data_IF_331276995811
#
_entry.id   IF_331276995811
#
_cell.length_a   1.000
_cell.length_b   1.000
_cell.length_c   1.000
_cell.angle_alpha   90.00
_cell.angle_beta   90.00
_cell.angle_gamma   90.00
#
_symmetry.space_group_name_H-M   'P 1'
#
loop_
_entity.id
_entity.type
_entity.pdbx_description
1 polymer ?
#
# COMPACT_ATOMS: atom_id res chain seq x y z
N UNK A 1 8.26 -3.14 34.97
CA UNK A 1 9.56 -3.25 33.71
C UNK A 1 9.22 -2.38 32.81
N UNK A 2 9.97 -1.36 32.64
CA UNK A 2 9.61 -0.24 32.27
C UNK A 2 9.61 -0.39 30.54
N UNK A 3 8.54 0.29 29.96
CA UNK A 3 8.42 -0.02 28.60
C UNK A 3 9.85 0.92 27.51
N UNK A 4 10.84 0.28 27.89
CA UNK A 4 11.98 0.95 27.11
C UNK A 4 10.82 0.83 25.23
N UNK A 5 10.18 1.94 24.82
CA UNK A 5 10.22 1.99 23.63
C UNK A 5 11.28 1.43 22.60
N UNK A 6 10.65 0.34 21.83
CA UNK A 6 12.15 -0.42 21.05
C UNK A 6 12.24 0.44 20.04
N UNK A 7 13.56 0.84 20.42
CA UNK A 7 13.94 1.59 19.13
C UNK A 7 13.86 0.88 17.08
N UNK A 8 13.53 1.94 16.54
CA UNK A 8 13.50 1.69 15.02
C UNK A 8 14.66 0.98 14.52
N UNK A 9 14.58 0.13 13.37
CA UNK A 9 15.48 0.16 12.76
C UNK A 9 15.79 1.19 11.48
N UNK A 10 17.03 0.65 10.92
CA UNK A 10 17.60 1.43 10.44
C UNK A 10 16.48 1.18 8.90
N UNK A 11 16.21 -0.10 8.84
CA UNK A 11 15.37 -0.44 7.52
C UNK A 11 14.04 1.03 7.95
N UNK A 12 13.44 0.54 8.94
CA UNK A 12 12.33 0.98 9.08
C UNK A 12 11.88 2.02 9.06
N UNK A 13 13.37 3.38 9.83
CA UNK A 13 13.47 4.74 8.98
C UNK A 13 13.64 4.91 8.10
N UNK A 14 14.29 4.13 7.25
CA UNK A 14 14.59 4.81 5.42
C UNK A 14 13.50 4.11 4.97
N UNK A 15 12.31 3.53 5.12
CA UNK A 15 11.24 3.32 4.78
C UNK A 15 10.15 4.47 4.75
N UNK A 16 10.24 5.33 5.81
CA UNK A 16 9.81 6.77 5.79
C UNK A 16 10.07 7.60 4.77
N UNK A 17 11.20 7.33 3.92
CA UNK A 17 11.39 8.22 2.79
C UNK A 17 10.97 8.59 1.51
N UNK A 18 10.84 10.15 1.53
CA UNK A 18 9.58 10.37 0.18
C UNK A 18 10.07 9.84 -1.13
N UNK A 19 11.35 10.01 -1.13
CA UNK A 19 12.14 9.62 -2.40
C UNK A 19 13.73 8.66 -2.32
N UNK A 20 13.77 8.05 -3.29
CA UNK A 20 15.26 7.88 -3.38
C UNK A 20 16.57 9.34 -2.43
N UNK A 21 16.68 10.17 -3.40
CA UNK A 21 17.55 11.56 -3.05
C UNK A 21 17.58 11.50 -1.75
N UNK A 22 16.17 11.32 -0.94
CA UNK A 22 16.16 12.15 0.06
C UNK A 22 16.72 10.78 1.49
N UNK A 23 16.40 9.68 1.02
CA UNK A 23 16.96 8.59 1.69
C UNK A 23 18.17 8.72 1.94
N UNK A 24 19.23 8.72 0.27
CA UNK A 24 20.82 8.70 0.14
C UNK A 24 20.88 10.06 0.96
N UNK A 25 20.41 11.10 0.95
CA UNK A 25 20.74 12.45 2.11
C UNK A 25 21.30 12.63 3.52
N UNK A 26 19.38 11.75 3.74
CA UNK A 26 19.79 11.41 4.85
C UNK A 26 20.55 10.42 5.92
N UNK A 27 20.92 9.05 5.18
CA UNK A 27 21.91 8.18 5.62
C UNK A 27 23.37 9.06 5.87
N UNK A 28 23.42 10.07 4.63
CA UNK A 28 24.34 10.68 5.33
C UNK A 28 24.51 11.74 6.50
N UNK A 29 23.54 12.05 7.32
CA UNK A 29 23.14 12.64 8.23
C UNK A 29 22.85 12.07 9.43
N UNK A 30 23.03 10.57 9.31
CA UNK A 30 22.82 9.29 10.01
C UNK A 30 24.09 9.08 11.38
N UNK A 31 24.76 9.99 11.05
CA UNK A 31 26.07 9.58 12.31
C UNK A 31 26.30 11.17 13.30
N UNK A 32 26.88 10.81 14.26
CA UNK A 32 26.90 11.60 15.88
C UNK A 32 27.43 13.20 15.17
N UNK A 33 28.49 13.35 14.04
CA UNK A 33 28.72 14.48 13.98
C UNK A 33 28.26 15.46 13.46
N UNK A 34 27.25 15.42 12.58
CA UNK A 34 26.53 16.93 12.18
C UNK A 34 25.55 17.30 13.58
N UNK A 35 24.90 16.15 14.39
CA UNK A 35 24.14 17.01 15.66
C UNK A 35 24.64 17.05 17.02
N UNK A 36 23.90 18.39 17.72
CA UNK A 36 24.18 18.86 19.20
C UNK A 36 22.92 18.52 19.47
N UNK A 37 22.96 18.50 20.40
CA UNK A 37 21.54 18.57 21.54
C UNK A 37 20.55 17.81 21.25
N UNK A 38 20.90 16.35 20.83
CA UNK A 38 20.14 15.29 20.39
C UNK A 38 19.64 14.48 22.04
N UNK A 39 18.34 14.32 21.67
CA UNK A 39 17.72 13.23 22.83
C UNK A 39 16.60 12.80 22.22
N UNK A 40 16.04 11.77 22.97
CA UNK A 40 14.78 11.16 23.12
C UNK A 40 13.90 11.64 24.43
N UNK A 41 12.80 11.48 24.48
CA UNK A 41 11.64 10.94 25.04
C UNK A 41 11.77 9.51 25.49
N UNK A 42 11.27 9.18 26.33
CA UNK A 42 10.35 7.65 26.66
C UNK A 42 9.28 7.74 26.10
N UNK A 43 8.62 8.68 25.89
CA UNK A 43 7.09 8.66 24.68
C UNK A 43 7.24 8.60 23.56
N UNK A 44 8.49 8.77 22.96
CA UNK A 44 8.62 8.56 21.70
C UNK A 44 9.11 9.37 20.79
N UNK A 45 9.00 11.12 21.12
CA UNK A 45 9.43 11.79 20.68
C UNK A 45 11.55 12.08 20.24
N UNK A 46 11.81 12.58 19.81
CA UNK A 46 13.63 12.20 19.32
C UNK A 46 13.61 13.76 18.60
N UNK A 47 14.94 14.48 19.03
CA UNK A 47 14.78 15.83 18.75
C UNK A 47 16.74 15.99 18.22
N UNK A 48 16.66 17.32 17.50
CA UNK A 48 17.99 17.35 17.82
C UNK A 48 17.99 18.95 16.63
N UNK A 49 19.44 19.42 16.83
CA UNK A 49 20.01 20.04 16.44
C UNK A 49 20.96 20.01 14.96
N UNK A 50 20.45 20.12 13.74
CA UNK A 50 21.44 19.15 12.70
C UNK A 50 22.60 20.77 11.98
N UNK A 51 23.72 20.60 11.85
CA UNK A 51 24.73 21.64 11.41
C UNK A 51 24.02 21.84 10.17
N UNK A 52 23.58 23.04 9.58
CA UNK A 52 23.47 23.22 8.35
C UNK A 52 24.90 24.16 7.75
N UNK A 53 24.23 24.99 6.37
CA UNK A 53 25.19 25.78 5.81
C UNK A 53 24.76 26.95 6.19
N UNK A 54 23.70 27.46 7.21
CA UNK A 54 23.34 28.79 7.91
C UNK A 54 24.23 28.99 9.28
N UNK A 55 23.99 30.28 9.37
CA UNK A 55 24.44 30.46 10.62
C UNK A 55 24.10 29.55 11.86
N UNK A 56 22.22 29.18 11.92
CA UNK A 56 21.72 28.46 12.82
C UNK A 56 21.48 27.16 12.47
N UNK A 57 21.39 26.12 13.54
CA UNK A 57 21.05 24.89 13.22
C UNK A 57 20.43 24.87 12.72
N UNK A 58 19.43 23.90 12.19
CA UNK A 58 18.41 23.15 11.58
C UNK A 58 17.45 22.61 12.83
N UNK A 59 16.63 23.45 14.31
CA UNK A 59 15.73 22.46 14.88
C UNK A 59 15.24 21.15 13.96
N UNK A 60 15.28 20.32 14.40
CA UNK A 60 14.97 18.78 13.72
C UNK A 60 14.02 18.17 14.91
N UNK A 61 12.55 17.64 15.12
CA UNK A 61 11.28 17.16 15.98
C UNK A 61 10.89 15.76 15.37
N UNK A 62 10.95 14.87 15.58
CA UNK A 62 9.89 13.77 15.23
C UNK A 62 9.49 13.21 16.52
N UNK A 63 7.91 12.80 16.17
CA UNK A 63 7.72 12.29 17.04
C UNK A 63 6.79 10.81 16.48
N UNK A 64 7.14 9.98 17.12
CA UNK A 64 6.94 8.30 16.59
C UNK A 64 5.80 7.72 17.27
N UNK A 65 5.39 8.58 18.65
CA UNK A 65 4.17 8.11 18.73
C UNK A 65 2.93 8.36 18.58
N UNK A 66 2.59 9.25 18.11
CA UNK A 66 1.38 9.99 17.48
C UNK A 66 0.45 8.62 16.57
N UNK A 67 -1.05 8.41 17.45
CA UNK A 67 -1.71 8.03 17.01
C UNK A 67 -2.31 8.17 15.10
N UNK A 68 -1.57 8.95 14.61
CA UNK A 68 -1.75 8.92 12.94
C UNK A 68 -0.55 8.54 12.20
N UNK A 69 0.50 8.45 12.94
CA UNK A 69 1.97 7.60 12.37
C UNK A 69 2.73 8.44 12.71
N UNK A 70 3.96 9.05 12.23
CA UNK A 70 4.95 9.69 12.59
C UNK A 70 4.94 11.13 11.73
N UNK A 71 5.36 11.63 12.79
CA UNK A 71 5.55 13.14 12.69
C UNK A 71 6.67 14.08 13.06
N UNK A 72 6.93 15.04 11.94
CA UNK A 72 7.95 15.95 11.40
C UNK A 72 8.06 17.24 11.43
N UNK A 73 8.40 17.55 12.44
CA UNK A 73 9.21 18.98 12.23
C UNK A 73 10.33 19.58 11.80
N UNK A 74 10.96 20.53 11.35
CA UNK A 74 12.68 20.60 10.48
C UNK A 74 12.13 22.35 10.33
N UNK A 75 13.22 23.32 11.12
CA UNK A 75 12.85 24.52 10.39
C UNK A 75 14.16 24.81 9.01
N UNK A 76 14.15 23.44 8.41
CA UNK A 76 14.99 23.68 6.93
C UNK A 76 14.15 24.06 5.85
N UNK A 77 14.09 24.73 4.34
CA UNK A 77 13.54 25.05 3.81
C UNK A 77 12.68 24.33 2.53
N UNK A 78 13.27 22.67 3.35
CA UNK A 78 12.62 21.29 2.16
C UNK A 78 11.51 21.69 2.58
N UNK A 79 10.31 21.35 1.26
CA UNK A 79 9.35 20.85 1.03
C UNK A 79 8.95 19.82 1.11
N UNK A 80 9.66 18.72 1.19
CA UNK A 80 9.78 17.27 1.59
C UNK A 80 9.90 17.10 2.73
N UNK A 81 8.83 15.73 3.51
CA UNK A 81 8.63 15.19 4.36
C UNK A 81 8.21 14.26 4.37
N UNK A 82 9.06 13.37 5.21
CA UNK A 82 9.97 13.70 6.38
C UNK A 82 11.12 14.03 5.70
N UNK A 83 12.20 14.93 5.94
CA UNK A 83 13.17 15.92 5.19
C UNK A 83 14.48 14.69 5.83
N UNK A 84 15.84 15.24 5.21
CA UNK A 84 16.81 14.80 5.05
C UNK A 84 17.61 14.76 6.77
N UNK A 85 17.04 15.91 7.14
CA UNK A 85 17.19 15.94 8.46
C UNK A 85 16.88 15.36 9.41
N UNK A 86 15.20 14.59 9.19
CA UNK A 86 13.94 14.67 9.79
C UNK A 86 14.63 12.87 9.86
N UNK A 87 14.86 12.19 8.91
CA UNK A 87 15.51 10.84 8.39
C UNK A 87 16.65 10.60 9.08
N UNK A 88 17.73 11.70 8.95
CA UNK A 88 19.50 11.37 9.48
C UNK A 88 18.63 11.27 11.09
N UNK A 89 18.20 12.22 11.66
CA UNK A 89 18.02 12.09 12.95
C UNK A 89 17.63 10.78 13.94
N UNK A 90 16.13 10.18 13.18
CA UNK A 90 15.82 8.90 12.80
C UNK A 90 16.67 8.01 13.21
N UNK A 91 17.80 7.79 12.02
CA UNK A 91 19.29 6.91 11.61
C UNK A 91 19.81 6.87 12.84
N UNK A 92 20.34 8.45 13.37
CA UNK A 92 21.15 8.36 14.69
C UNK A 92 20.50 7.55 15.78
N UNK A 93 19.16 8.08 16.00
CA UNK A 93 18.48 7.30 16.99
C UNK A 93 18.23 5.93 16.98
N UNK A 94 18.18 5.29 15.76
CA UNK A 94 18.66 4.02 15.51
C UNK A 94 19.44 3.12 15.58
N UNK A 95 20.81 3.69 15.38
CA UNK A 95 22.01 3.18 15.57
C UNK A 95 22.69 2.62 16.81
N UNK A 96 21.77 3.07 17.87
CA UNK A 96 21.97 2.55 19.66
C UNK A 96 23.18 3.06 19.93
N UNK A 97 23.97 3.54 19.46
CA UNK A 97 25.74 3.99 19.97
C UNK A 97 25.48 4.76 21.54
N UNK A 98 24.45 5.49 21.80
CA UNK A 98 23.95 6.35 22.96
C UNK A 98 24.06 8.17 22.60
N UNK A 99 24.09 8.03 21.03
CA UNK A 99 24.08 9.73 20.68
C UNK A 99 23.05 10.22 20.98
N UNK A 100 21.81 9.63 21.11
CA UNK A 100 20.79 10.34 21.03
C UNK A 100 20.42 9.68 22.59
N UNK A 101 20.34 10.19 23.89
CA UNK A 101 20.23 9.60 25.02
C UNK A 101 18.58 10.23 25.78
N UNK A 102 18.03 9.44 26.44
CA UNK A 102 16.98 9.95 26.90
C UNK A 102 16.95 11.21 27.84
N UNK A 103 16.30 12.02 28.12
CA UNK A 103 15.95 13.21 28.60
C UNK A 103 14.73 14.28 28.15
N UNK A 104 14.82 15.13 28.49
CA UNK A 104 13.41 16.20 28.84
C UNK A 104 13.25 16.83 27.33
N UNK A 105 12.04 17.19 26.75
CA UNK A 105 12.67 17.60 25.33
C UNK A 105 12.43 19.48 25.58
N UNK A 106 13.73 20.27 24.60
CA UNK A 106 13.77 21.47 25.21
C UNK A 106 12.69 22.09 24.79
N UNK A 107 12.17 23.57 25.00
CA UNK A 107 11.20 24.42 25.08
C UNK A 107 10.77 24.31 23.60
N UNK A 108 11.17 24.66 22.67
CA UNK A 108 11.48 24.63 21.06
C UNK A 108 10.62 22.91 20.48
N UNK A 109 10.91 22.20 21.45
CA UNK A 109 10.31 20.69 21.25
C UNK A 109 9.10 20.47 21.80
N UNK A 110 8.87 21.08 22.99
CA UNK A 110 7.75 21.19 24.06
C UNK A 110 6.70 21.71 23.79
N UNK A 111 7.02 23.11 23.16
CA UNK A 111 5.86 23.97 22.54
C UNK A 111 5.31 23.11 20.88
N UNK A 112 5.80 22.38 20.55
CA UNK A 112 5.63 21.50 19.50
C UNK A 112 4.62 20.92 19.49
N UNK A 113 4.92 19.73 20.89
CA UNK A 113 4.28 18.75 21.12
C UNK A 113 3.05 19.02 21.74
N UNK A 114 3.04 20.00 22.76
CA UNK A 114 1.87 21.12 23.12
C UNK A 114 0.83 21.12 21.87
N UNK A 115 1.09 22.02 20.82
CA UNK A 115 0.13 22.40 20.23
C UNK A 115 -0.35 20.99 19.19
N UNK A 116 0.66 20.06 19.16
CA UNK A 116 0.03 18.65 18.56
C UNK A 116 -1.02 18.42 19.30
N UNK A 117 -1.25 17.91 20.83
CA UNK A 117 -1.81 17.45 22.18
C UNK A 117 -3.05 18.48 21.60
N UNK A 118 -2.72 19.56 21.43
CA UNK A 118 -4.00 20.65 21.00
C UNK A 118 -5.13 20.17 20.29
N UNK A 119 -4.57 19.89 19.12
CA UNK A 119 -5.06 19.46 17.71
C UNK A 119 -5.65 18.10 17.99
N UNK A 120 -4.71 17.35 18.48
CA UNK A 120 -5.53 16.04 18.24
C UNK A 120 -6.67 15.98 19.29
N UNK A 121 -6.60 16.73 20.58
CA UNK A 121 -7.98 16.46 21.54
C UNK A 121 -8.95 17.65 20.93
N UNK A 122 -8.84 18.87 20.03
CA UNK A 122 -9.96 19.53 19.07
C UNK A 122 -10.74 18.69 17.96
N UNK A 123 -9.86 17.69 17.49
CA UNK A 123 -9.97 16.97 16.62
C UNK A 123 -11.03 15.68 17.40
N UNK A 124 -10.93 15.18 18.34
CA UNK A 124 -11.27 13.94 19.21
C UNK A 124 -12.96 14.47 19.76
N UNK A 125 -12.51 15.85 20.00
CA UNK A 125 -13.72 16.49 20.56
C UNK A 125 -14.86 16.40 19.58
N UNK A 126 -16.04 15.67 19.60
CA UNK A 126 -17.19 15.79 17.86
C UNK A 126 -17.47 17.23 17.84
N UNK A 127 -16.62 18.10 16.81
CA UNK A 127 -16.91 18.93 16.40
C UNK A 127 -18.33 18.50 15.24
N UNK A 128 -19.48 19.14 15.79
CA UNK A 128 -20.99 18.47 14.95
C UNK A 128 -20.40 19.64 13.73
N UNK A 129 -19.87 19.29 13.10
CA UNK A 129 -19.75 19.16 11.38
C UNK A 129 -21.14 18.09 11.10
N UNK A 130 -22.10 17.89 11.64
CA UNK A 130 -23.09 17.25 10.47
C UNK A 130 -23.52 18.02 9.64
N UNK A 131 -22.53 17.21 8.58
CA UNK A 131 -23.06 17.83 7.36
C UNK A 131 -24.63 17.32 7.15
N UNK A 132 -25.34 18.29 6.76
CA UNK A 132 -26.73 17.76 6.83
C UNK A 132 -27.47 16.89 6.27
N UNK A 133 -27.64 15.74 7.00
CA UNK A 133 -28.14 14.25 6.55
C UNK A 133 -28.50 14.44 5.26
N UNK A 134 -27.94 14.38 3.96
CA UNK A 134 -28.26 14.32 3.01
C UNK A 134 -29.69 14.04 2.43
N UNK A 135 -30.66 14.47 1.75
CA UNK A 135 -32.14 14.13 1.50
C UNK A 135 -31.83 12.42 1.05
N UNK A 136 -32.52 11.75 1.35
CA UNK A 136 -32.13 10.32 1.62
C UNK A 136 -32.53 9.62 0.23
N UNK A 137 -33.75 10.32 -0.18
CA UNK A 137 -34.85 10.85 -2.03
C UNK A 137 -33.74 11.04 -2.56
N UNK A 138 -33.10 12.28 -2.02
CA UNK A 138 -32.33 12.67 -3.41
C UNK A 138 -31.23 12.29 -3.94
N UNK A 139 -30.29 11.19 -2.55
CA UNK A 139 -29.36 10.49 -2.85
C UNK A 139 -29.67 9.42 -3.55
N UNK A 140 -30.50 8.66 -3.10
CA UNK A 140 -31.37 7.65 -3.93
C UNK A 140 -31.35 7.90 -5.83
N UNK A 141 -32.31 8.90 -6.24
CA UNK A 141 -32.19 9.61 -7.40
C UNK A 141 -30.75 9.84 -8.07
N UNK A 142 -30.07 10.30 -7.51
CA UNK A 142 -28.41 10.90 -7.49
C UNK A 142 -27.90 9.37 -8.18
N UNK A 143 -27.93 8.33 -7.27
CA UNK A 143 -27.55 6.97 -8.00
C UNK A 143 -28.39 6.28 -8.78
N UNK A 144 -29.46 6.56 -9.01
CA UNK A 144 -30.27 6.08 -9.87
C UNK A 144 -29.97 6.34 -11.74
N UNK A 145 -29.72 7.86 -11.48
CA UNK A 145 -29.55 8.43 -12.69
C UNK A 145 -28.29 8.34 -12.98
N UNK A 146 -27.05 8.03 -11.93
CA UNK A 146 -25.77 7.63 -12.47
C UNK A 146 -25.89 6.38 -13.12
N UNK A 147 -26.61 5.23 -12.06
CA UNK A 147 -26.64 3.97 -12.86
C UNK A 147 -27.32 3.55 -14.24
N UNK A 148 -28.16 4.75 -14.96
CA UNK A 148 -29.08 4.62 -16.11
C UNK A 148 -27.31 5.19 -17.22
N UNK A 149 -26.62 6.84 -16.35
CA UNK A 149 -25.80 7.11 -17.41
C UNK A 149 -24.68 5.71 -17.68
N UNK A 150 -24.18 5.27 -16.94
CA UNK A 150 -23.04 4.22 -16.62
C UNK A 150 -23.72 3.45 -17.61
N UNK A 151 -24.84 2.62 -17.60
CA UNK A 151 -25.89 1.67 -17.98
C UNK A 151 -25.69 1.90 -19.77
N UNK A 152 -26.38 3.03 -19.84
CA UNK A 152 -26.19 3.65 -21.42
C UNK A 152 -24.48 3.13 -21.79
N UNK A 153 -23.36 4.11 -21.02
CA UNK A 153 -21.98 4.03 -21.35
C UNK A 153 -21.72 2.61 -21.72
N UNK A 154 -21.99 1.38 -20.73
CA UNK A 154 -21.30 0.52 -20.70
C UNK A 154 -22.24 -0.50 -21.80
N UNK A 155 -23.37 -0.15 -22.24
CA UNK A 155 -24.05 -0.55 -23.21
C UNK A 155 -23.03 -0.27 -25.11
N UNK A 156 -23.06 0.63 -24.95
CA UNK A 156 -21.69 1.30 -26.03
C UNK A 156 -20.35 0.42 -26.24
N UNK A 157 -19.83 0.32 -24.35
CA UNK A 157 -18.89 -0.15 -24.64
C UNK A 157 -18.96 -1.63 -24.64
N UNK A 158 -19.82 -2.33 -24.87
CA UNK A 158 -20.22 -3.55 -25.22
C UNK A 158 -20.10 -3.62 -26.72
N UNK A 159 -20.77 -3.07 -28.06
CA UNK A 159 -21.07 -3.19 -28.87
C UNK A 159 -19.58 -2.60 -30.00
N UNK A 160 -19.08 -1.73 -28.78
CA UNK A 160 -17.47 -1.37 -29.39
C UNK A 160 -16.35 -2.53 -29.44
N UNK A 161 -16.43 -2.96 -28.02
CA UNK A 161 -15.61 -4.35 -27.80
C UNK A 161 -15.46 -5.66 -29.04
N UNK A 162 -17.17 -5.67 -29.33
CA UNK A 162 -17.95 -6.63 -30.15
C UNK A 162 -17.17 -6.23 -31.43
N UNK A 163 -17.41 -5.30 -32.04
CA UNK A 163 -16.73 -4.14 -33.42
C UNK A 163 -15.42 -4.51 -33.17
N UNK A 164 -14.87 -4.34 -32.63
CA UNK A 164 -12.96 -4.13 -32.29
C UNK A 164 -12.68 -6.35 -32.45
N UNK A 165 -13.50 -7.14 -31.84
CA UNK A 165 -13.32 -8.29 -32.00
C UNK A 165 -13.28 -8.53 -33.70
N UNK A 166 -14.94 -8.28 -33.88
CA UNK A 166 -15.24 -9.01 -35.43
C UNK A 166 -14.06 -8.01 -36.90
N UNK A 167 -13.53 -7.03 -36.28
CA UNK A 167 -12.57 -6.61 -37.12
C UNK A 167 -11.28 -7.48 -37.21
N UNK A 168 -10.69 -7.53 -35.99
CA UNK A 168 -9.54 -8.91 -35.08
C UNK A 168 -8.89 -7.48 -34.66
N UNK A 169 -8.19 -8.22 -33.96
CA UNK A 169 -7.14 -7.81 -33.21
C UNK A 169 -5.92 -6.90 -34.06
N UNK A 170 -5.79 -7.29 -35.29
CA UNK A 170 -4.83 -6.74 -36.03
C UNK A 170 -4.83 -5.30 -36.68
N UNK A 171 -6.33 -5.16 -36.31
CA UNK A 171 -6.32 -3.53 -36.84
C UNK A 171 -6.61 -2.66 -36.00
N UNK A 172 -6.17 -2.94 -34.58
CA UNK A 172 -6.33 -2.14 -33.49
C UNK A 172 -5.42 -1.54 -33.35
N UNK A 173 -3.83 -1.74 -33.72
CA UNK A 173 -2.57 -1.32 -34.00
C UNK A 173 -2.59 -0.23 -34.79
N UNK A 174 -3.28 0.14 -36.28
CA UNK A 174 -3.64 0.61 -36.89
C UNK A 174 -4.64 2.05 -36.70
N UNK A 175 -5.51 1.43 -35.63
CA UNK A 175 -6.61 2.68 -35.43
C UNK A 175 -5.75 3.46 -34.12
N UNK A 176 -4.65 3.47 -33.78
CA UNK A 176 -3.85 4.19 -32.87
C UNK A 176 -4.43 4.70 -31.63
N UNK A 177 -4.04 5.63 -31.25
CA UNK A 177 -3.94 6.04 -29.57
C UNK A 177 -5.76 6.80 -29.47
N UNK A 178 -6.29 7.54 -30.68
CA UNK A 178 -7.48 8.12 -30.34
C UNK A 178 -8.45 7.51 -30.32
N UNK A 179 -8.67 6.31 -31.12
CA UNK A 179 -9.92 5.26 -30.67
C UNK A 179 -9.90 5.64 -29.21
N UNK A 180 -9.16 4.68 -28.68
CA UNK A 180 -8.81 4.64 -27.36
C UNK A 180 -9.50 5.71 -26.32
N UNK A 181 -8.41 6.91 -26.44
CA UNK A 181 -9.07 8.00 -25.51
C UNK A 181 -10.23 8.50 -26.14
N UNK A 182 -11.28 8.91 -27.34
CA UNK A 182 -12.54 8.99 -27.48
C UNK A 182 -13.23 7.82 -26.12
N UNK A 183 -12.85 6.51 -26.57
CA UNK A 183 -13.45 5.64 -25.99
C UNK A 183 -13.61 5.62 -24.56
N UNK A 184 -12.61 5.93 -23.68
CA UNK A 184 -12.09 6.40 -22.18
C UNK A 184 -12.81 7.71 -22.02
N UNK A 185 -12.93 8.85 -22.77
CA UNK A 185 -13.76 9.78 -22.57
C UNK A 185 -14.88 9.81 -22.26
N UNK A 186 -15.66 9.11 -23.71
CA UNK A 186 -17.24 8.44 -23.17
C UNK A 186 -18.13 7.86 -21.72
N UNK A 187 -16.48 7.21 -21.67
CA UNK A 187 -16.67 6.29 -20.27
C UNK A 187 -16.75 7.14 -19.00
N UNK A 188 -15.91 8.82 -18.87
CA UNK A 188 -15.57 9.64 -18.06
C UNK A 188 -17.66 9.77 -17.88
N UNK A 189 -17.79 10.62 -19.12
CA UNK A 189 -19.05 11.19 -19.38
C UNK A 189 -20.05 10.19 -18.94
N UNK A 190 -19.91 9.26 -18.89
CA UNK A 190 -21.09 7.89 -18.68
C UNK A 190 -21.08 7.65 -17.05
N UNK A 191 -20.01 8.32 -16.80
CA UNK A 191 -19.42 8.09 -14.66
C UNK A 191 -18.92 6.99 -14.43
N UNK A 192 -18.45 6.31 -15.28
CA UNK A 192 -17.41 5.00 -14.92
C UNK A 192 -16.06 5.43 -15.48
N UNK A 193 -15.58 6.29 -14.35
CA UNK A 193 -14.18 6.24 -14.65
C UNK A 193 -12.90 5.37 -14.58
N UNK A 194 -13.04 3.65 -13.20
CA UNK A 194 -12.51 2.95 -13.81
C UNK A 194 -12.86 2.36 -15.08
N UNK A 195 -13.82 2.22 -15.61
CA UNK A 195 -13.86 1.89 -17.41
C UNK A 195 -12.73 2.45 -18.10
N UNK A 196 -12.64 3.80 -17.87
CA UNK A 196 -12.38 4.82 -18.46
C UNK A 196 -10.76 4.27 -18.52
N UNK A 197 -9.99 4.38 -17.35
CA UNK A 197 -9.15 3.42 -17.16
C UNK A 197 -8.97 2.46 -17.77
N UNK A 198 -9.18 1.07 -17.73
CA UNK A 198 -9.15 -0.09 -18.33
C UNK A 198 -9.37 0.10 -19.92
N UNK A 199 -10.22 1.10 -20.31
CA UNK A 199 -9.76 1.05 -21.95
C UNK A 199 -8.55 2.06 -22.23
N UNK A 200 -8.08 2.95 -21.53
CA UNK A 200 -6.74 3.54 -21.99
C UNK A 200 -5.47 2.42 -22.02
N UNK A 201 -5.56 1.51 -21.14
CA UNK A 201 -4.93 0.56 -20.87
C UNK A 201 -4.57 -0.71 -21.87
N UNK A 202 -5.89 -0.97 -22.76
CA UNK A 202 -6.39 -1.77 -23.73
C UNK A 202 -5.33 -0.65 -24.83
N UNK A 203 -5.64 0.52 -24.65
CA UNK A 203 -4.92 1.31 -25.99
C UNK A 203 -3.69 1.12 -25.96
N UNK A 204 -2.70 0.85 -24.82
CA UNK A 204 -1.35 0.90 -24.34
C UNK A 204 -1.09 -0.54 -25.07
N UNK A 205 -1.68 -2.16 -25.24
CA UNK A 205 -1.17 -2.62 -25.36
C UNK A 205 -0.67 -3.34 -26.87
N UNK A 206 -1.03 -2.82 -27.94
CA UNK A 206 -0.51 -3.09 -29.09
C UNK A 206 1.47 -2.49 -29.10
N UNK A 207 1.55 -1.32 -28.19
CA UNK A 207 2.71 -0.87 -28.16
C UNK A 207 3.48 -1.61 -27.45
N UNK A 208 3.02 -2.83 -26.23
CA UNK A 208 3.73 -3.56 -25.46
C UNK A 208 4.72 -4.79 -25.89
N UNK A 209 5.18 -4.68 -27.08
CA UNK A 209 6.21 -5.97 -27.54
C UNK A 209 5.25 -7.21 -28.20
N UNK A 210 6.27 -8.36 -28.27
CA UNK A 210 5.90 -9.63 -28.84
C UNK A 210 4.29 -10.03 -27.96
N UNK A 211 3.83 -10.68 -28.60
CA UNK A 211 2.55 -11.42 -28.41
C UNK A 211 1.30 -10.39 -27.16
N UNK A 212 1.56 -9.07 -28.24
CA UNK A 212 0.13 -8.08 -27.67
C UNK A 212 -1.23 -8.42 -28.33
N UNK A 213 -1.40 -9.53 -29.28
CA UNK A 213 -2.67 -9.81 -29.72
C UNK A 213 -3.44 -10.52 -28.87
N UNK A 214 -2.64 -11.18 -28.14
CA UNK A 214 -3.28 -11.94 -27.13
C UNK A 214 -3.76 -11.93 -25.89
N UNK A 215 -2.81 -10.57 -25.21
CA UNK A 215 -3.01 -9.71 -23.93
C UNK A 215 -4.17 -8.57 -24.44
N UNK A 216 -4.15 -8.62 -25.57
CA UNK A 216 -5.41 -7.38 -25.89
C UNK A 216 -6.68 -8.34 -25.57
N UNK A 217 -6.89 -9.39 -26.32
CA UNK A 217 -7.71 -10.57 -26.30
C UNK A 217 -8.03 -10.76 -24.94
N UNK A 218 -7.43 -10.94 -24.26
CA UNK A 218 -7.12 -11.07 -22.58
C UNK A 218 -8.19 -10.09 -21.80
N UNK A 219 -7.71 -9.15 -22.05
CA UNK A 219 -8.19 -7.80 -21.49
C UNK A 219 -9.34 -6.95 -22.28
N UNK A 220 -9.55 -7.47 -23.05
CA UNK A 220 -10.92 -7.37 -23.61
C UNK A 220 -12.19 -8.24 -23.54
N UNK A 221 -11.55 -9.32 -22.95
CA UNK A 221 -12.33 -10.64 -22.32
C UNK A 221 -13.07 -9.93 -20.84
N UNK A 222 -11.55 -9.38 -20.22
CA UNK A 222 -11.67 -9.17 -18.72
C UNK A 222 -13.03 -8.20 -18.54
N UNK A 223 -12.82 -6.67 -19.81
CA UNK A 223 -13.37 -5.63 -19.57
C UNK A 223 -14.56 -6.29 -20.23
N UNK A 224 -14.82 -6.88 -21.36
CA UNK A 224 -16.16 -7.39 -21.60
C UNK A 224 -17.10 -8.09 -20.23
N UNK A 225 -16.35 -8.79 -19.34
CA UNK A 225 -16.79 -9.57 -18.38
C UNK A 225 -17.15 -8.52 -17.45
N UNK A 226 -16.81 -7.37 -17.10
CA UNK A 226 -16.67 -6.43 -15.92
C UNK A 226 -17.95 -5.94 -17.06
N UNK A 227 -18.09 -5.39 -18.04
CA UNK A 227 -19.72 -4.52 -18.46
C UNK A 227 -20.79 -5.63 -18.76
N UNK A 228 -20.66 -6.90 -18.64
CA UNK A 228 -21.40 -7.69 -18.47
C UNK A 228 -21.82 -7.94 -16.73
N UNK A 229 -20.90 -7.70 -16.38
CA UNK A 229 -21.58 -7.97 -14.40
C UNK A 229 -22.47 -6.82 -14.50
N UNK A 230 -21.67 -5.11 -14.83
CA UNK A 230 -22.98 -4.50 -14.47
C UNK A 230 -23.89 -4.28 -15.40
N UNK A 231 -24.12 -4.82 -16.16
CA UNK A 231 -26.03 -4.75 -17.11
C UNK A 231 -26.46 -6.42 -16.40
N UNK A 232 -26.07 -6.94 -15.45
CA UNK A 232 -26.34 -8.30 -14.86
C UNK A 232 -26.77 -8.33 -13.51
N UNK A 233 -25.95 -6.96 -12.65
CA UNK A 233 -25.62 -6.57 -11.20
C UNK A 233 -26.87 -7.14 -10.58
N UNK A 234 -28.21 -6.97 -10.89
CA UNK A 234 -29.18 -7.09 -9.42
C UNK A 234 -29.55 -8.64 -9.53
N UNK A 235 -28.63 -9.30 -10.08
CA UNK A 235 -28.72 -10.96 -10.01
C UNK A 235 -27.62 -11.46 -9.75
N UNK A 236 -26.29 -10.74 -9.30
CA UNK A 236 -25.23 -11.38 -8.69
C UNK A 236 -25.13 -11.29 -7.43
N UNK A 237 -24.74 -12.11 -6.96
CA UNK A 237 -24.23 -12.21 -5.49
C UNK A 237 -24.21 -10.78 -4.56
N UNK A 238 -24.26 -10.17 -3.36
CA UNK A 238 -24.02 -8.38 -3.03
C UNK A 238 -22.13 -8.70 -3.23
N UNK A 239 -21.74 -9.55 -2.72
CA UNK A 239 -20.13 -9.83 -2.53
C UNK A 239 -19.68 -9.00 -4.40
N UNK A 240 -19.99 -10.11 -4.82
CA UNK A 240 -19.74 -9.66 -6.61
C UNK A 240 -20.00 -8.06 -6.62
N UNK A 241 -21.69 -7.78 -6.66
CA UNK A 241 -22.05 -6.88 -6.94
C UNK A 241 -21.32 -5.72 -6.70
N UNK A 242 -20.73 -5.78 -5.15
CA UNK A 242 -19.98 -4.69 -4.50
C UNK A 242 -18.67 -4.66 -5.18
N UNK A 243 -18.14 -5.54 -5.92
CA UNK A 243 -16.88 -5.50 -6.54
C UNK A 243 -17.00 -4.98 -8.00
N UNK A 244 -18.16 -5.09 -8.64
CA UNK A 244 -18.56 -4.75 -10.07
C UNK A 244 -18.62 -3.41 -9.79
N UNK A 245 -19.25 -2.87 -9.09
CA UNK A 245 -19.33 -1.51 -8.64
C UNK A 245 -18.05 -0.60 -8.60
N UNK A 246 -17.22 -1.38 -7.85
CA UNK A 246 -15.88 -0.81 -7.49
C UNK A 246 -15.17 -0.73 -8.94
N UNK A 247 -14.90 -1.54 -9.65
CA UNK A 247 -14.19 -1.52 -10.78
C UNK A 247 -14.70 -1.06 -11.87
N UNK A 248 -16.23 -0.27 -11.82
CA UNK A 248 -16.63 0.46 -13.03
C UNK A 248 -16.03 2.19 -12.58
N UNK A 249 -15.94 2.47 -10.71
CA UNK A 249 -15.19 3.46 -10.46
C UNK A 249 -16.46 4.29 -9.58
N UNK A 250 -17.20 3.52 -8.96
CA UNK A 250 -18.21 4.14 -8.23
C UNK A 250 -17.14 4.30 -6.38
N UNK A 251 -17.46 5.29 -5.92
CA UNK A 251 -17.02 5.53 -4.75
C UNK A 251 -17.71 4.91 -3.65
N UNK A 252 -17.17 3.59 -3.27
CA UNK A 252 -17.46 3.55 -1.90
C UNK A 252 -16.97 3.70 -0.46
N UNK A 253 -17.89 3.57 0.68
CA UNK A 253 -17.44 3.55 1.59
C UNK A 253 -17.07 2.76 2.71
N UNK A 254 -16.41 3.02 4.17
CA UNK A 254 -16.08 1.51 4.85
C UNK A 254 -17.53 1.55 5.42
N UNK A 255 -17.99 -0.06 5.43
CA UNK A 255 -19.32 -0.36 5.92
C UNK A 255 -18.93 -1.59 6.91
N UNK A 256 -20.13 -1.49 7.95
CA UNK A 256 -20.17 -2.42 9.43
C UNK A 256 -19.16 -1.89 10.52
N UNK A 257 -19.28 -2.89 11.62
CA UNK A 257 -18.38 -2.18 12.82
C UNK A 257 -16.82 -1.97 12.66
N UNK A 258 -16.49 -1.20 13.25
CA UNK A 258 -15.06 -1.09 13.23
C UNK A 258 -14.55 -2.03 14.30
N UNK A 259 -13.69 -3.37 13.18
CA UNK A 259 -12.55 -4.40 13.99
C UNK A 259 -11.25 -3.93 14.90
N UNK A 260 -11.01 -3.83 16.28
CA UNK A 260 -9.85 -3.41 16.92
C UNK A 260 -9.03 -4.87 16.78
N UNK A 261 -7.89 -4.77 16.47
CA UNK A 261 -6.86 -5.84 16.53
C UNK A 261 -5.58 -5.10 16.83
N UNK A 262 -4.32 -6.42 16.79
CA UNK A 262 -3.01 -5.76 16.98
C UNK A 262 -2.54 -6.60 15.52
N UNK A 263 -2.74 -5.20 14.64
CA UNK A 263 -1.94 -5.30 13.24
C UNK A 263 -0.88 -5.45 13.19
N UNK A 264 0.01 -6.46 12.41
CA UNK A 264 1.32 -6.60 12.18
C UNK A 264 1.21 -5.80 10.56
N UNK A 265 2.35 -5.00 10.71
CA UNK A 265 2.47 -4.42 9.26
C UNK A 265 3.49 -5.36 8.28
N UNK A 266 3.22 -6.00 7.38
CA UNK A 266 3.56 -7.19 6.64
C UNK A 266 4.33 -6.23 5.22
N UNK A 267 3.89 -5.13 4.60
CA UNK A 267 4.87 -4.69 3.53
C UNK A 267 3.98 -3.15 3.38
N UNK A 268 4.90 -2.00 3.13
CA UNK A 268 4.48 -1.23 2.38
C UNK A 268 5.16 -0.50 1.07
N UNK A 269 5.12 -0.47 -0.10
CA UNK A 269 5.14 0.16 -1.11
C UNK A 269 4.29 1.00 -1.95
N UNK A 270 5.13 1.97 -2.57
CA UNK A 270 4.38 2.83 -3.47
C UNK A 270 4.35 2.48 -5.04
N UNK A 271 3.07 2.85 -5.32
CA UNK A 271 2.79 2.85 -6.73
C UNK A 271 2.33 3.86 -7.24
N UNK A 272 2.76 4.47 -9.06
CA UNK A 272 2.92 5.84 -9.38
C UNK A 272 2.07 5.55 -10.90
N UNK A 273 1.03 6.28 -11.22
CA UNK A 273 0.16 6.08 -11.70
C UNK A 273 0.12 7.44 -13.30
N UNK A 274 1.70 8.16 -12.63
CA UNK A 274 1.49 9.29 -14.09
C UNK A 274 0.91 10.75 -13.22
N UNK A 275 -0.26 10.35 -12.23
CA UNK A 275 -0.71 11.66 -11.42
C UNK A 275 -0.67 11.36 -10.07
N UNK A 276 -0.82 10.35 -9.40
CA UNK A 276 -1.32 9.66 -7.96
C UNK A 276 -0.38 8.66 -7.54
N UNK A 277 0.59 8.96 -6.26
CA UNK A 277 1.22 8.08 -6.08
C UNK A 277 0.47 7.50 -4.32
N UNK A 278 -0.14 6.21 -4.30
CA UNK A 278 -0.64 5.60 -4.36
C UNK A 278 0.34 4.49 -3.47
N UNK A 279 0.04 4.43 -1.91
CA UNK A 279 0.98 3.82 -0.90
C UNK A 279 0.03 2.49 -0.46
N UNK A 280 0.26 1.64 -0.91
CA UNK A 280 0.07 0.15 -0.18
C UNK A 280 0.57 -0.35 1.04
N UNK A 281 -0.29 -0.65 2.30
CA UNK A 281 -0.19 -1.01 3.41
C UNK A 281 -0.64 -2.29 3.86
N UNK A 282 0.18 -3.46 3.47
CA UNK A 282 -0.75 -4.97 4.03
C UNK A 282 -0.29 -5.04 5.99
N UNK A 283 -1.68 -5.58 6.39
CA UNK A 283 -1.51 -5.34 7.64
C UNK A 283 -2.36 -7.19 8.04
N UNK A 284 -1.43 -7.68 8.68
CA UNK A 284 -2.28 -9.10 9.80
C UNK A 284 -2.51 -8.95 11.36
N UNK A 285 -4.34 -9.05 10.91
CA UNK A 285 -4.30 -9.18 12.16
C UNK A 285 -3.88 -10.69 13.46
N UNK A 286 -3.33 -10.20 13.99
CA UNK A 286 -2.94 -11.22 14.86
C UNK A 286 -3.79 -11.87 15.92
N UNK A 287 -4.70 -11.37 16.02
CA UNK A 287 -6.09 -11.86 17.12
C UNK A 287 -6.89 -12.43 16.07
N UNK A 288 -7.50 -11.73 15.08
CA UNK A 288 -8.83 -12.04 14.12
C UNK A 288 -8.23 -13.27 12.82
N UNK A 289 -6.75 -12.62 12.78
CA UNK A 289 -6.16 -13.86 11.67
C UNK A 289 -6.35 -13.26 10.33
N UNK A 290 -7.06 -12.04 10.56
CA UNK A 290 -7.78 -11.19 9.15
C UNK A 290 -6.24 -10.25 8.48
N UNK A 291 -6.12 -10.64 6.64
CA UNK A 291 -5.21 -9.69 5.97
C UNK A 291 -6.04 -8.45 5.96
N UNK A 292 -5.62 -6.76 5.52
CA UNK A 292 -6.62 -5.78 5.26
C UNK A 292 -4.73 -5.33 4.26
N UNK A 293 -5.64 -4.01 3.53
CA UNK A 293 -4.90 -3.09 3.16
C UNK A 293 -5.51 -2.16 3.34
N UNK A 294 -4.25 -0.65 3.99
CA UNK A 294 -4.59 0.39 3.60
C UNK A 294 -4.26 1.02 2.33
N UNK A 295 -4.63 2.12 2.04
CA UNK A 295 -4.62 3.29 1.00
C UNK A 295 -4.19 4.18 1.40
N UNK A 296 -3.19 4.99 1.16
CA UNK A 296 -2.84 6.39 1.69
C UNK A 296 -2.38 6.63 -0.46
N UNK A 297 -2.58 7.86 -0.56
CA UNK A 297 -2.41 8.55 -1.29
C UNK A 297 -2.20 10.22 -1.59
N UNK A 298 -1.29 10.50 -2.56
CA UNK A 298 -0.78 11.57 -2.30
C UNK A 298 -0.27 12.13 -3.65
N UNK A 299 -0.88 13.44 -3.81
CA UNK A 299 -1.55 13.99 -5.28
C UNK A 299 -0.22 15.48 -5.76
N UNK A 300 -0.03 15.23 -7.03
CA UNK A 300 1.36 16.82 -7.62
C UNK A 300 2.56 16.08 -6.98
N UNK A 301 3.19 14.75 -7.25
CA UNK A 301 4.44 14.16 -6.79
C UNK A 301 4.68 14.56 -5.29
N UNK A 302 3.94 14.37 -4.21
CA UNK A 302 3.95 14.25 -2.74
C UNK A 302 3.54 12.98 -2.25
N UNK A 303 4.78 12.52 -1.52
CA UNK A 303 4.60 11.01 -0.88
C UNK A 303 3.06 11.18 0.37
N UNK A 304 2.47 10.28 0.07
CA UNK A 304 1.67 9.74 0.44
C UNK A 304 1.74 10.24 2.32
N UNK A 305 0.94 10.27 2.77
CA UNK A 305 1.01 10.93 4.43
C UNK A 305 0.77 9.58 5.20
N UNK A 306 0.07 9.06 5.53
CA UNK A 306 0.58 7.16 6.35
C UNK A 306 1.82 6.79 5.70
N UNK A 307 1.94 6.67 6.67
CA UNK A 307 3.40 5.76 6.99
C UNK A 307 3.19 4.68 8.12
N UNK A 308 3.40 3.54 7.52
CA UNK A 308 3.52 2.37 8.77
C UNK A 308 4.60 1.63 8.53
N UNK A 309 5.81 1.64 9.01
CA UNK A 309 6.99 0.56 8.61
C UNK A 309 6.88 -0.46 8.76
N UNK A 310 7.22 -1.94 8.16
CA UNK A 310 7.37 -3.37 7.79
C UNK A 310 7.81 -3.57 9.70
N UNK A 311 7.31 -4.94 9.96
CA UNK A 311 7.64 -5.61 10.69
C UNK A 311 6.98 -4.49 12.32
N UNK A 312 6.56 -3.26 12.25
CA UNK A 312 5.62 -2.59 13.64
C UNK A 312 4.29 -3.96 13.74
N UNK A 313 4.34 -3.65 15.25
CA UNK A 313 2.60 -3.98 15.76
C UNK A 313 2.02 -2.86 15.83
N UNK A 314 0.63 -2.18 15.41
CA UNK A 314 -0.40 -1.32 15.92
C UNK A 314 -1.65 -2.10 15.94
N UNK A 315 -1.95 -1.43 17.79
CA UNK A 315 -3.18 -1.73 18.11
C UNK A 315 -4.52 -0.69 17.82
N UNK A 316 -5.17 -0.86 16.47
CA UNK A 316 -6.08 0.01 16.02
C UNK A 316 -7.37 -0.80 15.91
N UNK A 317 -8.27 0.19 15.59
CA UNK A 317 -9.43 -0.40 14.49
C UNK A 317 -9.39 0.25 13.06
N UNK A 318 -9.75 -0.99 12.39
CA UNK A 318 -9.77 -0.84 10.99
C UNK A 318 -11.59 -1.23 10.32
N UNK A 319 -11.90 -0.40 9.70
CA UNK A 319 -13.70 -0.68 9.39
C UNK A 319 -13.20 -1.53 7.51
N UNK A 320 -13.52 -2.24 7.38
CA UNK A 320 -13.82 -2.84 5.73
C UNK A 320 -14.35 -1.99 4.79
N UNK A 321 -14.05 -2.28 3.46
CA UNK A 321 -14.81 -2.12 2.51
C UNK A 321 -15.63 -3.26 1.77
N UNK A 322 -16.95 -2.92 1.16
CA UNK A 322 -17.85 -3.88 0.86
C UNK A 322 -17.51 -4.69 -0.55
N UNK A 323 -17.51 -5.54 -0.90
CA UNK A 323 -16.72 -6.83 -1.74
C UNK A 323 -16.14 -7.88 -1.71
N UNK A 324 -15.99 -8.61 -2.61
CA UNK A 324 -15.54 -9.99 -2.52
C UNK A 324 -14.54 -10.16 -1.78
N UNK A 325 -14.41 -11.09 -0.91
CA UNK A 325 -12.89 -11.03 0.14
C UNK A 325 -12.05 -9.49 0.68
N UNK A 326 -12.95 -8.96 1.14
CA UNK A 326 -12.82 -7.46 1.93
C UNK A 326 -11.33 -7.48 2.27
N UNK A 327 -10.50 -7.07 1.53
CA UNK A 327 -9.26 -6.76 1.81
C UNK A 327 -8.65 -4.95 2.12
N UNK A 328 -9.70 -4.19 1.63
CA UNK A 328 -9.55 -2.90 1.65
C UNK A 328 -10.02 -2.31 3.14
N UNK A 329 -9.42 -1.83 3.71
CA UNK A 329 -10.22 -1.20 4.84
C UNK A 329 -9.48 0.26 5.35
N UNK A 330 -10.79 1.30 6.13
CA UNK A 330 -9.99 2.08 6.39
C UNK A 330 -9.25 2.38 8.00
N UNK A 331 -8.22 2.99 8.22
CA UNK A 331 -7.87 2.84 9.42
C UNK A 331 -8.97 3.90 10.19
N UNK A 332 -9.15 3.39 11.43
CA UNK A 332 -9.99 4.40 12.38
C UNK A 332 -9.00 4.58 13.51
N UNK A 333 -9.43 4.27 14.93
CA UNK A 333 -8.76 4.92 15.89
C UNK A 333 -7.36 4.16 16.48
N UNK A 334 -6.25 4.68 16.60
CA UNK A 334 -5.12 4.01 17.35
C UNK A 334 -4.92 4.40 18.38
N UNK A 335 -4.57 3.04 19.10
CA UNK A 335 -4.93 3.15 20.32
C UNK A 335 -3.40 2.86 21.41
N UNK A 336 -2.17 2.81 20.43
CA UNK A 336 -1.39 2.38 20.87
C UNK A 336 -0.40 3.02 19.71
N UNK A 337 1.20 3.55 20.29
CA UNK A 337 2.13 3.89 19.02
C UNK A 337 2.21 2.47 18.33
N UNK A 338 3.03 2.69 16.48
CA UNK A 338 3.10 1.15 16.55
C UNK A 338 4.96 0.75 17.07
N UNK A 339 4.67 -0.46 17.16
CA UNK A 339 5.86 -0.56 17.76
C UNK A 339 6.52 -2.18 17.14
N UNK A 340 7.88 -2.34 17.39
CA UNK A 340 8.33 -3.54 16.85
C UNK A 340 8.08 -4.72 17.37
N UNK A 341 7.99 -6.05 16.89
CA UNK A 341 7.30 -7.11 17.32
C UNK A 341 7.80 -8.39 16.48
N UNK A 342 8.06 -9.10 17.64
CA UNK A 342 8.48 -10.75 17.32
C UNK A 342 7.57 -11.86 16.56
N UNK A 343 6.00 -10.93 16.91
CA UNK A 343 4.92 -12.22 16.20
C UNK A 343 5.28 -12.19 14.28
N UNK A 344 4.56 -13.44 14.34
CA UNK A 344 4.69 -13.47 12.69
C UNK A 344 3.30 -13.68 12.22
N UNK A 345 3.44 -13.32 10.52
CA UNK A 345 2.00 -14.21 10.35
C UNK A 345 2.03 -15.61 10.28
N UNK A 346 1.10 -16.09 10.18
CA UNK A 346 1.19 -17.81 10.01
C UNK A 346 1.06 -17.75 8.36
N UNK A 347 1.80 -18.99 7.84
CA UNK A 347 2.25 -19.31 6.71
C UNK A 347 1.61 -20.57 6.06
N UNK A 348 1.78 -20.77 5.11
CA UNK A 348 1.05 -21.93 4.18
C UNK A 348 2.14 -22.40 3.01
N UNK A 349 1.87 -23.70 2.90
CA UNK A 349 3.07 -24.10 1.68
C UNK A 349 2.46 -23.99 -0.13
N UNK A 350 3.16 -23.86 -0.96
CA UNK A 350 3.33 -22.91 -2.53
C UNK A 350 1.97 -23.23 -3.07
N UNK A 351 2.02 -24.87 -2.74
CA UNK A 351 0.53 -25.33 -3.81
C UNK A 351 -0.73 -24.68 -3.01
N UNK A 352 -1.21 -24.47 -1.92
CA UNK A 352 -2.35 -23.89 -0.58
C UNK A 352 -2.04 -22.74 -1.50
N UNK A 353 -1.00 -21.87 -1.53
CA UNK A 353 -1.23 -20.68 -1.67
C UNK A 353 -1.66 -19.98 -3.60
N UNK A 354 -1.28 -20.80 -4.22
CA UNK A 354 -1.94 -21.34 -5.74
C UNK A 354 -3.14 -21.39 -5.47
N UNK A 355 -3.67 -22.75 -4.69
CA UNK A 355 -5.39 -23.19 -4.81
C UNK A 355 -5.62 -21.65 -3.98
N UNK A 356 -5.32 -20.97 -3.07
CA UNK A 356 -5.96 -19.70 -2.17
C UNK A 356 -5.92 -18.92 -3.22
N UNK A 357 -5.74 -18.25 -4.26
CA UNK A 357 -5.32 -17.73 -5.23
C UNK A 357 -6.72 -17.91 -6.51
N UNK A 358 -6.71 -19.60 -7.06
CA UNK A 358 -7.69 -19.59 -7.83
C UNK A 358 -9.10 -20.09 -7.21
N UNK A 359 -9.17 -20.25 -5.15
CA UNK A 359 -10.30 -19.45 -4.90
C UNK A 359 -11.03 -18.27 -4.95
N UNK A 360 -9.91 -17.65 -4.77
CA UNK A 360 -10.09 -16.10 -4.65
C UNK A 360 -10.70 -15.60 -6.33
N UNK A 361 -10.61 -15.89 -7.16
CA UNK A 361 -11.08 -15.86 -8.66
C UNK A 361 -12.24 -16.42 -8.74
N UNK A 362 -13.21 -17.29 -7.83
CA UNK A 362 -14.26 -17.64 -8.04
C UNK A 362 -15.11 -16.43 -7.44
N UNK A 363 -14.44 -15.40 -6.01
CA UNK A 363 -15.05 -14.27 -5.82
C UNK A 363 -14.92 -13.13 -6.66
N UNK A 364 -14.01 -13.26 -6.93
CA UNK A 364 -13.63 -12.22 -8.13
C UNK A 364 -12.65 -12.41 -9.23
N UNK A 365 -13.02 -12.10 -10.46
CA UNK A 365 -12.96 -12.87 -11.56
C UNK A 365 -11.72 -11.55 -11.80
N UNK A 366 -11.72 -10.95 -11.86
CA UNK A 366 -10.61 -9.59 -11.92
C UNK A 366 -9.65 -9.95 -11.21
N UNK A 367 -9.14 -10.64 -10.28
CA UNK A 367 -8.06 -10.02 -9.26
C UNK A 367 -6.88 -10.89 -9.71
N UNK A 368 -6.09 -9.40 -9.85
CA UNK A 368 -4.40 -9.78 -10.05
C UNK A 368 -3.49 -11.04 -9.51
N UNK A 369 -4.31 -10.63 -8.10
CA UNK A 369 -3.01 -11.13 -7.38
C UNK A 369 -3.92 -10.91 -5.54
N UNK A 370 -3.68 -12.11 -4.50
CA UNK A 370 -4.13 -12.38 -3.34
C UNK A 370 -3.03 -12.25 -2.22
N UNK A 371 -3.15 -11.69 -1.77
CA UNK A 371 -2.07 -11.54 0.21
C UNK A 371 -1.64 -13.35 0.48
N UNK A 372 -0.37 -13.57 0.45
CA UNK A 372 -0.14 -15.13 1.14
C UNK A 372 1.02 -14.65 1.91
N UNK A 373 1.02 -15.41 2.81
CA UNK A 373 2.08 -15.70 3.07
C UNK A 373 3.06 -17.62 3.46
N UNK A 374 3.68 -17.52 2.59
CA UNK A 374 4.29 -18.70 2.87
C UNK A 374 5.25 -19.19 3.72
N UNK A 375 4.96 -20.00 4.03
CA UNK A 375 6.43 -21.11 5.19
C UNK A 375 7.10 -21.64 5.10
N UNK A 376 8.25 -21.89 5.20
CA UNK A 376 9.44 -22.34 4.92
C UNK A 376 9.80 -22.75 3.56
N UNK A 377 10.02 -21.77 3.13
CA UNK A 377 9.78 -21.68 1.24
C UNK A 377 11.76 -21.50 1.23
N UNK A 378 12.47 -21.62 0.02
CA UNK A 378 14.13 -21.66 0.08
C UNK A 378 13.85 -20.69 -1.75
N UNK A 379 13.86 -19.25 -1.63
CA UNK A 379 14.73 -19.03 -3.16
C UNK A 379 15.28 -19.72 -3.88
N UNK A 380 15.08 -20.35 -4.84
CA UNK A 380 15.63 -21.21 -5.88
C UNK A 380 15.82 -20.98 -7.31
N UNK A 381 16.77 -21.02 -8.00
CA UNK A 381 17.00 -20.79 -9.43
C UNK A 381 16.04 -22.03 -10.20
N UNK A 382 15.09 -21.61 -11.31
CA UNK A 382 14.86 -22.49 -12.23
C UNK A 382 15.74 -22.46 -13.34
N UNK A 383 16.42 -22.60 -13.92
CA UNK A 383 16.94 -21.84 -15.38
C UNK A 383 17.60 -20.43 -15.21
N UNK A 384 16.50 -20.11 -15.58
CA UNK A 384 17.00 -18.25 -15.88
C UNK A 384 15.93 -17.80 -14.81
N UNK A 385 14.45 -18.33 -14.53
CA UNK A 385 13.21 -17.77 -13.66
C UNK A 385 13.69 -18.02 -12.13
N UNK A 386 13.63 -17.07 -11.15
CA UNK A 386 13.42 -17.93 -9.62
C UNK A 386 12.65 -18.01 -9.24
N UNK A 387 12.35 -19.05 -8.65
CA UNK A 387 10.86 -19.51 -8.04
C UNK A 387 11.25 -19.43 -6.32
N UNK A 388 9.94 -19.77 -5.50
CA UNK A 388 10.43 -20.21 -4.06
C UNK A 388 9.65 -21.64 -3.91
N UNK A 389 10.85 -22.26 -3.32
CA UNK A 389 10.36 -23.85 -3.58
C UNK A 389 9.89 -24.18 -1.93
N UNK A 390 9.41 -25.12 -1.91
CA UNK A 390 8.61 -25.92 -0.37
C UNK A 390 10.09 -26.35 -0.10
N UNK A 391 10.49 -26.31 1.53
CA UNK A 391 11.77 -26.99 2.19
C UNK A 391 11.68 -28.27 1.22
N UNK A 392 10.93 -28.85 1.61
CA UNK A 392 10.67 -30.40 1.22
C UNK A 392 11.12 -30.90 -0.54
N UNK A 393 10.75 -29.93 -1.01
CA UNK A 393 10.87 -29.75 -2.51
C UNK A 393 9.80 -30.17 -3.35
N UNK A 394 8.46 -30.64 -2.54
CA UNK A 394 7.24 -31.06 -3.04
C UNK A 394 6.38 -29.78 -3.90
N UNK A 395 6.76 -28.51 -3.58
CA UNK A 395 6.18 -27.65 -4.95
C UNK A 395 7.15 -26.15 -5.08
N UNK A 396 7.03 -25.77 -5.94
CA UNK A 396 7.53 -24.00 -6.43
C UNK A 396 6.65 -23.21 -7.02
N UNK A 397 6.50 -21.98 -6.05
CA UNK A 397 5.92 -20.72 -7.19
C UNK A 397 7.16 -19.79 -7.93
N UNK A 398 6.52 -19.71 -9.43
CA UNK A 398 7.61 -19.05 -10.23
C UNK A 398 7.60 -17.72 -9.22
N UNK A 399 8.48 -16.73 -9.35
CA UNK A 399 8.74 -15.48 -8.92
C UNK A 399 8.35 -14.68 -9.59
N UNK A 400 7.36 -13.38 -9.63
CA UNK A 400 6.59 -12.88 -10.26
C UNK A 400 7.52 -11.58 -11.37
N UNK A 401 7.61 -11.48 -12.15
CA UNK A 401 8.31 -10.50 -13.38
C UNK A 401 8.27 -9.14 -12.56
N UNK A 402 9.30 -8.47 -12.50
CA UNK A 402 9.60 -7.52 -11.75
C UNK A 402 9.30 -7.12 -10.69
N UNK A 403 9.70 -8.21 -9.80
CA UNK A 403 9.92 -8.50 -8.43
C UNK A 403 11.40 -7.81 -8.18
N UNK A 404 11.27 -6.98 -7.39
CA UNK A 404 13.12 -5.94 -7.64
C UNK A 404 14.05 -6.69 -7.28
N UNK A 405 14.90 -6.59 -8.60
CA UNK A 405 16.57 -7.26 -8.45
C UNK A 405 16.96 -7.13 -6.66
N UNK A 406 16.82 -6.07 -6.30
CA UNK A 406 17.85 -5.43 -5.08
C UNK A 406 16.50 -6.52 -3.98
N UNK A 407 15.13 -6.61 -4.02
CA UNK A 407 14.65 -7.64 -3.06
C UNK A 407 15.33 -8.72 -2.91
N UNK A 408 14.34 -9.44 -4.21
CA UNK A 408 15.55 -10.73 -4.33
C UNK A 408 16.59 -11.14 -3.68
N UNK A 409 17.85 -10.03 -4.14
CA UNK A 409 18.97 -10.30 -3.46
C UNK A 409 18.95 -10.64 -1.80
N UNK A 410 18.02 -9.82 -1.58
CA UNK A 410 18.39 -9.26 0.19
C UNK A 410 17.29 -11.13 0.59
N UNK A 411 16.53 -11.03 -0.47
CA UNK A 411 15.96 -12.11 0.14
C UNK A 411 16.89 -13.88 0.19
N UNK A 412 17.72 -13.51 -0.94
CA UNK A 412 18.76 -14.88 -1.27
C UNK A 412 19.98 -14.76 0.30
N UNK A 413 20.06 -13.69 0.12
CA UNK A 413 20.91 -13.24 1.55
C UNK A 413 20.52 -13.44 2.64
N UNK A 414 19.44 -13.18 3.00
CA UNK A 414 18.41 -13.77 3.89
C UNK A 414 18.08 -14.86 4.39
N UNK A 415 18.14 -16.03 2.97
CA UNK A 415 17.97 -17.61 3.61
C UNK A 415 19.44 -18.41 3.66
N UNK A 416 20.34 -17.79 2.79
CA UNK A 416 21.40 -18.18 2.76
C UNK A 416 21.72 -19.45 3.07
N UNK A 417 20.55 -20.11 1.70
CA UNK A 417 20.07 -21.86 2.13
C UNK A 417 19.15 -22.18 2.95
N UNK A 418 18.87 -21.51 3.94
CA UNK A 418 17.96 -22.25 4.92
C UNK A 418 16.43 -21.47 4.47
N UNK A 419 15.55 -22.60 5.00
CA UNK A 419 13.90 -21.85 4.34
C UNK A 419 13.66 -20.74 5.24
N UNK A 420 12.45 -20.01 4.59
CA UNK A 420 12.50 -18.58 5.47
C UNK A 420 10.51 -18.25 5.46
N UNK A 421 9.98 -17.39 6.70
CA UNK A 421 8.67 -17.41 5.61
C UNK A 421 8.42 -16.14 4.90
N UNK A 422 7.99 -15.84 4.04
CA UNK A 422 7.45 -14.85 3.22
C UNK A 422 6.10 -14.50 2.84
N UNK A 423 6.27 -13.05 3.35
CA UNK A 423 4.61 -12.80 3.01
C UNK A 423 5.03 -11.60 1.38
N UNK A 424 3.85 -12.01 0.45
CA UNK A 424 3.57 -11.17 -0.85
C UNK A 424 2.48 -11.37 -1.68
N UNK A 425 2.68 -11.07 -2.53
CA UNK A 425 1.36 -10.95 -3.49
C UNK A 425 1.36 -12.53 -4.55
N UNK A 426 0.39 -13.36 -4.41
CA UNK A 426 -0.12 -14.58 -5.40
C UNK A 426 -0.46 -14.15 -6.45
N UNK A 427 -0.50 -14.50 -7.67
CA UNK A 427 -1.12 -13.98 -8.77
C UNK A 427 -1.01 -14.94 -9.61
N UNK A 428 -1.83 -14.71 -11.36
CA UNK A 428 -1.45 -15.53 -12.54
C UNK A 428 0.49 -15.21 -13.12
N UNK A 429 0.74 -14.09 -12.17
CA UNK A 429 2.30 -14.16 -13.17
C UNK A 429 3.51 -14.70 -12.20
N UNK A 430 2.48 -15.81 -11.08
CA UNK A 430 4.03 -15.85 -9.67
C UNK A 430 3.49 -15.26 -8.50
N UNK A 431 4.44 -15.04 -8.03
CA UNK A 431 4.99 -14.85 -6.29
C UNK A 431 5.23 -13.27 -6.33
N UNK A 432 4.89 -12.96 -5.66
CA UNK A 432 5.84 -11.49 -5.68
C UNK A 432 6.00 -11.07 -4.49
N UNK A 433 7.18 -11.46 -3.60
CA UNK A 433 7.71 -11.31 -2.56
C UNK A 433 7.72 -10.00 -1.82
N UNK A 434 6.88 -9.75 -1.54
CA UNK A 434 6.97 -7.86 -0.17
C UNK A 434 7.85 -8.25 1.05
N UNK A 435 8.08 -9.28 2.32
CA UNK A 435 8.96 -8.89 2.76
C UNK A 435 9.22 -10.73 3.34
N UNK A 436 10.23 -10.95 4.37
CA UNK A 436 10.59 -12.20 4.28
C UNK A 436 11.20 -11.96 6.52
N UNK A 437 11.25 -13.06 6.75
CA UNK A 437 11.60 -13.82 7.88
C UNK A 437 12.60 -15.10 8.09
N UNK A 438 13.78 -14.71 8.50
CA UNK A 438 14.52 -15.51 8.98
C UNK A 438 13.85 -16.63 9.15
N UNK A 439 14.52 -18.27 9.43
CA UNK A 439 13.47 -19.28 10.30
C UNK A 439 14.03 -19.33 11.49
N UNK A 440 15.11 -18.96 11.96
CA UNK A 440 15.42 -18.48 13.53
C UNK A 440 14.69 -17.54 14.17
N UNK A 441 15.09 -16.95 15.05
CA UNK A 441 15.09 -15.25 15.29
C UNK A 441 15.26 -14.09 14.89
N UNK A 442 14.57 -13.39 14.36
CA UNK A 442 14.63 -12.00 13.48
C UNK A 442 13.45 -11.32 12.88
N UNK A 443 13.63 -10.13 12.70
CA UNK A 443 12.85 -9.01 12.51
C UNK A 443 12.18 -9.77 10.87
N UNK A 444 11.29 -8.79 11.04
CA UNK A 444 10.92 -8.68 9.58
C UNK A 444 11.25 -7.55 8.75
N UNK A 445 11.86 -8.07 7.13
CA UNK A 445 12.87 -7.84 6.08
C UNK A 445 11.97 -7.18 5.09
N UNK A 446 11.79 -6.26 4.84
CA UNK A 446 11.06 -5.02 3.90
C UNK A 446 12.34 -6.06 2.16
N UNK A 447 11.46 -6.13 1.46
CA UNK A 447 11.59 -6.49 -0.08
C UNK A 447 12.11 -5.45 -1.36
N UNK A 448 10.41 -4.58 -0.78
CA UNK A 448 10.44 -3.46 -1.54
C UNK A 448 10.92 -2.16 -1.42
#
# INVERSE_FOLDING_TARGET
>A
MTQQGVRWTADQVLALAPDAPSRKAGSKLGVAGPWSEAGSSSEGTVWGLCKGSGSKPYQTIVDIADSAGPAYKCSCPSRKFPCKHALGLLLLWAGADGAVPDGEPPAWAGEWLAGRRKRAEDKRSPSLSTAAPADPEAARRRAEKRAERITAGVTELEQRLGDLLRGGTAAAEQAGYGMWEETAARMVDAQAPGLAARVRELGAIPASGPGWPVRLLEECALLHLLVRGWLHRDGLPDGLAATVRSRVGLPAQPEGPPLRDDWLVLAQYDTWDGKLTTRRIWLYGTESGRTALLLSYGAAGRAPALSLPVGLLLDAELTGYAGARQLRAELGEQFTAPAPTARRPPGVRTDEAAARYGEALRDDPWLETCPVTLSAVIPARAGEAWQLADADGASALPVAPGATGAGLWRMVALSGGAPLTVFGECGHRGFAPLAAWPQGAGEAVPLC
#
